data_IF_474428108157
#
_entry.id   IF_474428108157
#
_cell.length_a   1.000
_cell.length_b   1.000
_cell.length_c   1.000
_cell.angle_alpha   90.00
_cell.angle_beta   90.00
_cell.angle_gamma   90.00
#
_symmetry.space_group_name_H-M   'P 1'
#
loop_
_entity.id
_entity.type
_entity.pdbx_description
1 polymer ?
#
# COMPACT_ATOMS: atom_id res chain seq x y z
N UNK A 1 54.94 -61.50 16.49
CA UNK A 1 53.85 -60.82 16.98
C UNK A 1 54.34 -59.54 17.50
N UNK A 2 53.76 -58.36 17.06
CA UNK A 2 54.45 -56.98 17.02
C UNK A 2 54.28 -56.58 18.52
N UNK A 3 54.94 -56.35 19.43
CA UNK A 3 55.34 -55.76 21.10
C UNK A 3 53.72 -55.25 20.97
N UNK A 4 53.42 -54.58 22.86
CA UNK A 4 52.34 -54.14 23.43
C UNK A 4 52.63 -52.43 22.59
N UNK A 5 53.76 -52.29 22.73
CA UNK A 5 54.43 -50.56 22.65
C UNK A 5 53.71 -50.01 20.90
N UNK A 6 54.02 -50.77 19.74
CA UNK A 6 53.60 -50.33 18.69
C UNK A 6 52.25 -50.62 18.57
N UNK A 7 51.82 -51.33 19.18
CA UNK A 7 50.30 -51.48 19.03
C UNK A 7 49.36 -49.98 19.60
N UNK A 8 50.18 -49.52 20.70
CA UNK A 8 49.67 -48.42 21.62
C UNK A 8 49.99 -46.77 20.93
N UNK A 9 51.31 -46.96 20.56
CA UNK A 9 51.54 -45.89 19.27
C UNK A 9 50.60 -45.61 18.07
N UNK A 10 50.33 -46.79 17.47
CA UNK A 10 49.75 -46.47 16.29
C UNK A 10 48.25 -46.26 16.64
N UNK A 11 47.94 -46.70 17.74
CA UNK A 11 46.12 -46.56 18.57
C UNK A 11 46.54 -44.90 18.60
N UNK A 12 46.89 -44.65 19.33
CA UNK A 12 47.38 -42.87 19.53
C UNK A 12 47.72 -42.10 18.40
N UNK A 13 48.41 -42.45 17.04
CA UNK A 13 48.34 -41.59 15.57
C UNK A 13 46.77 -41.89 15.25
N UNK A 14 45.91 -43.33 15.20
CA UNK A 14 44.98 -43.43 14.50
C UNK A 14 43.54 -42.29 15.31
N UNK A 15 43.75 -41.63 16.48
CA UNK A 15 43.14 -40.83 17.31
C UNK A 15 43.36 -39.65 17.03
N UNK A 16 44.51 -39.47 16.94
CA UNK A 16 45.08 -37.82 16.31
C UNK A 16 44.99 -37.82 14.82
N UNK A 17 44.64 -38.70 14.09
CA UNK A 17 44.36 -38.34 12.89
C UNK A 17 43.16 -38.30 12.28
N UNK A 18 41.93 -38.80 13.62
CA UNK A 18 40.51 -38.94 13.49
C UNK A 18 40.23 -37.46 13.95
N UNK A 19 40.85 -37.33 14.83
CA UNK A 19 40.47 -35.77 15.70
C UNK A 19 40.91 -34.59 14.50
N UNK A 20 42.02 -35.05 13.96
CA UNK A 20 42.55 -34.15 12.97
C UNK A 20 41.75 -34.01 11.56
N UNK A 21 40.73 -34.94 11.45
CA UNK A 21 39.98 -35.34 9.75
C UNK A 21 38.87 -34.54 10.23
N UNK A 22 38.31 -34.72 11.39
CA UNK A 22 36.74 -34.22 12.20
C UNK A 22 36.97 -32.69 12.13
N UNK A 23 38.11 -32.22 13.07
CA UNK A 23 38.38 -30.18 13.04
C UNK A 23 38.73 -30.09 11.44
N UNK A 24 39.13 -30.59 10.62
CA UNK A 24 39.28 -30.29 9.24
C UNK A 24 37.68 -30.13 8.46
N UNK A 25 37.17 -30.95 8.80
CA UNK A 25 35.39 -31.07 8.24
C UNK A 25 34.59 -30.55 9.11
N UNK A 26 35.19 -29.27 10.05
CA UNK A 26 34.00 -28.73 11.01
C UNK A 26 34.41 -27.31 10.38
N UNK A 27 35.68 -27.06 9.52
CA UNK A 27 36.23 -26.15 8.90
C UNK A 27 35.73 -25.80 7.43
N UNK A 28 35.16 -26.67 7.08
CA UNK A 28 34.75 -26.94 5.61
C UNK A 28 33.20 -26.53 5.27
N UNK A 29 32.13 -26.51 6.52
CA UNK A 29 31.07 -26.21 6.35
C UNK A 29 30.35 -24.58 6.84
N UNK A 30 31.26 -23.44 5.87
CA UNK A 30 30.50 -22.08 6.10
C UNK A 30 30.05 -21.82 4.07
N UNK A 31 28.73 -22.37 4.04
CA UNK A 31 28.16 -21.79 3.15
C UNK A 31 28.03 -20.09 3.50
N UNK A 32 28.10 -18.98 2.07
CA UNK A 32 28.72 -17.83 2.16
C UNK A 32 27.96 -16.58 2.75
N UNK A 33 28.14 -15.74 3.43
CA UNK A 33 28.03 -14.99 3.58
C UNK A 33 26.92 -13.47 3.04
N UNK A 34 25.55 -13.21 3.62
CA UNK A 34 25.07 -12.43 2.96
C UNK A 34 25.76 -10.81 3.52
N UNK A 35 25.73 -9.79 3.22
CA UNK A 35 26.91 -8.91 3.04
C UNK A 35 26.12 -8.02 4.26
N UNK A 36 26.44 -7.74 5.57
CA UNK A 36 26.10 -6.70 6.38
C UNK A 36 27.25 -5.48 6.65
N UNK A 37 27.14 -4.43 5.83
CA UNK A 37 28.32 -3.40 5.58
C UNK A 37 28.95 -2.99 7.63
N UNK A 38 29.86 -2.52 7.24
CA UNK A 38 30.32 -2.23 8.73
C UNK A 38 30.10 -0.75 8.79
N UNK A 39 29.53 -0.49 9.82
CA UNK A 39 30.01 1.37 10.29
C UNK A 39 31.25 1.11 10.89
N UNK A 40 31.82 2.58 9.79
CA UNK A 40 33.42 2.85 11.19
C UNK A 40 32.99 4.19 11.28
N UNK A 41 32.94 4.17 12.71
CA UNK A 41 32.81 5.24 13.72
C UNK A 41 34.30 5.57 13.97
N UNK A 42 35.08 7.36 13.30
CA UNK A 42 35.72 7.87 13.66
C UNK A 42 35.32 9.22 13.42
N UNK A 43 34.85 10.06 14.36
CA UNK A 43 35.10 11.37 14.22
C UNK A 43 34.57 12.00 15.90
N UNK A 44 35.59 12.38 16.69
CA UNK A 44 35.89 12.99 17.60
C UNK A 44 35.63 14.35 17.64
N UNK A 45 34.83 14.85 18.37
CA UNK A 45 34.79 16.34 18.36
C UNK A 45 33.90 16.72 19.96
N UNK A 46 34.79 16.59 20.99
CA UNK A 46 34.69 17.26 22.61
C UNK A 46 33.86 18.78 21.91
N UNK A 47 32.86 18.73 22.56
CA UNK A 47 31.53 19.47 22.85
C UNK A 47 31.70 19.69 24.62
N UNK A 48 31.83 20.75 25.33
CA UNK A 48 31.90 21.04 26.59
C UNK A 48 30.50 21.63 27.21
N UNK A 49 30.41 20.75 28.56
CA UNK A 49 29.53 20.83 29.34
C UNK A 49 30.10 22.35 30.16
N UNK A 50 28.75 23.28 30.06
CA UNK A 50 28.94 24.33 30.77
C UNK A 50 27.30 24.42 32.08
N UNK A 51 27.17 24.90 33.07
CA UNK A 51 26.58 24.61 33.83
C UNK A 51 26.22 26.01 34.31
N UNK A 52 25.08 26.25 34.06
CA UNK A 52 24.03 26.89 35.09
C UNK A 52 23.85 29.11 35.02
N UNK A 53 22.63 29.35 34.83
CA UNK A 53 22.16 31.03 35.36
C UNK A 53 20.90 30.77 35.14
N UNK A 54 20.30 31.05 36.78
CA UNK A 54 18.93 31.34 37.44
C UNK A 54 18.21 32.30 37.02
N UNK A 55 16.48 32.78 36.85
CA UNK A 55 16.27 33.60 37.05
C UNK A 55 15.93 34.80 36.43
N UNK A 56 14.84 35.74 36.08
CA UNK A 56 13.73 35.66 36.08
C UNK A 56 12.46 36.71 35.12
N UNK A 57 11.46 36.97 34.80
CA UNK A 57 10.35 37.94 34.66
C UNK A 57 9.80 38.07 33.52
N UNK A 58 8.74 37.43 33.11
CA UNK A 58 7.71 37.43 32.80
C UNK A 58 7.45 38.64 31.46
N UNK A 59 6.01 38.05 30.31
CA UNK A 59 5.50 38.70 29.88
C UNK A 59 4.84 37.73 29.32
N UNK A 60 3.24 37.97 29.60
CA UNK A 60 1.90 37.29 29.25
C UNK A 60 1.84 37.26 27.48
N UNK A 61 1.31 36.16 26.87
CA UNK A 61 0.74 36.28 25.73
C UNK A 61 -0.17 34.93 25.86
N UNK A 62 -1.53 34.86 26.48
CA UNK A 62 -2.65 34.21 27.02
C UNK A 62 -3.18 34.05 25.47
N UNK A 63 -2.98 32.69 24.32
CA UNK A 63 -3.62 32.49 23.57
C UNK A 63 -4.45 31.55 23.84
N UNK A 64 -5.25 31.72 24.77
CA UNK A 64 -6.57 30.45 24.65
C UNK A 64 -7.50 30.42 23.71
N UNK A 65 -7.66 29.49 22.66
CA UNK A 65 -8.26 29.10 21.73
C UNK A 65 -8.46 27.47 21.91
N UNK A 66 -9.32 27.48 22.94
CA UNK A 66 -10.38 25.96 22.97
C UNK A 66 -11.57 26.60 23.84
N UNK A 67 -12.63 26.78 22.99
CA UNK A 67 -13.82 27.25 23.62
C UNK A 67 -15.18 26.33 22.67
N UNK A 68 -15.51 25.23 22.49
CA UNK A 68 -16.60 24.61 22.10
C UNK A 68 -18.26 25.54 21.16
N UNK A 69 -18.57 24.91 20.62
CA UNK A 69 -19.99 25.64 20.35
C UNK A 69 -19.72 26.67 19.57
N UNK A 70 -19.96 26.96 18.16
CA UNK A 70 -21.05 27.87 17.59
C UNK A 70 -20.95 28.31 16.14
N UNK A 71 -21.07 26.94 15.33
CA UNK A 71 -21.62 27.27 13.75
C UNK A 71 -22.87 26.00 13.59
N UNK A 72 -23.65 25.95 14.64
CA UNK A 72 -24.97 25.36 14.32
C UNK A 72 -25.87 26.40 14.81
N UNK A 73 -26.45 27.51 13.76
CA UNK A 73 -27.81 28.27 14.25
C UNK A 73 -28.90 27.75 14.30
N UNK A 74 -28.90 26.43 14.63
CA UNK A 74 -30.69 26.17 15.29
C UNK A 74 -31.32 26.88 16.73
N UNK A 75 -31.90 27.75 16.05
CA UNK A 75 -33.07 28.66 16.47
C UNK A 75 -34.53 27.56 16.47
N UNK A 76 -34.39 26.71 17.83
CA UNK A 76 -35.83 26.28 18.94
C UNK A 76 -36.81 27.57 18.88
N UNK A 77 -37.61 27.59 17.67
CA UNK A 77 -38.96 27.49 18.33
C UNK A 77 -40.02 28.00 17.42
N UNK A 78 -41.05 27.00 16.83
CA UNK A 78 -42.18 27.06 17.06
C UNK A 78 -42.92 25.16 17.41
N UNK A 79 -43.60 24.96 17.88
CA UNK A 79 -44.62 23.79 18.33
C UNK A 79 -45.56 23.98 17.25
N UNK A 80 -46.06 23.16 16.56
CA UNK A 80 -47.28 22.70 16.73
C UNK A 80 -46.91 21.50 15.30
N UNK A 81 -47.83 20.46 15.72
CA UNK A 81 -48.28 19.51 15.54
C UNK A 81 -47.87 18.50 14.52
N UNK A 82 -47.01 17.23 15.53
CA UNK A 82 -47.84 15.85 15.29
C UNK A 82 -48.96 15.69 14.90
N UNK A 83 -48.64 15.57 13.44
CA UNK A 83 -49.80 14.72 12.71
C UNK A 83 -48.48 13.50 11.85
N UNK A 84 -49.29 12.33 13.09
CA UNK A 84 -49.00 10.61 12.06
C UNK A 84 -49.57 10.55 10.92
N UNK A 85 -48.70 11.17 9.73
CA UNK A 85 -49.23 10.21 8.27
C UNK A 85 -47.75 9.35 7.88
N UNK A 86 -48.35 8.57 8.03
CA UNK A 86 -48.86 7.36 6.86
C UNK A 86 -47.71 7.36 6.00
N UNK A 87 -46.81 6.43 5.92
CA UNK A 87 -46.84 5.53 4.91
C UNK A 87 -47.54 6.14 3.60
N UNK A 88 -46.89 7.05 2.81
CA UNK A 88 -46.84 7.82 1.47
C UNK A 88 -46.11 8.00 0.78
N UNK A 89 -45.73 7.35 -0.13
CA UNK A 89 -44.54 7.42 -1.72
C UNK A 89 -44.56 8.50 -1.70
N UNK A 90 -43.23 8.90 -1.27
CA UNK A 90 -42.58 10.49 -2.31
C UNK A 90 -43.13 10.26 -3.63
N UNK A 91 -43.44 10.83 -3.66
CA UNK A 91 -44.08 11.25 -5.26
C UNK A 91 -42.84 12.18 -6.18
N UNK A 92 -42.20 11.30 -7.14
CA UNK A 92 -41.59 12.13 -7.75
C UNK A 92 -42.16 13.54 -8.69
N UNK A 93 -41.31 14.57 -8.32
CA UNK A 93 -41.43 15.59 -8.93
C UNK A 93 -42.22 15.71 -10.40
N UNK A 94 -41.56 14.94 -11.15
CA UNK A 94 -41.83 14.59 -12.39
C UNK A 94 -43.41 14.53 -12.67
N UNK A 95 -44.11 13.38 -11.84
CA UNK A 95 -45.06 13.05 -11.72
C UNK A 95 -46.33 14.22 -11.64
N UNK A 96 -45.60 15.08 -11.65
CA UNK A 96 -47.18 16.34 -10.72
C UNK A 96 -46.49 17.78 -11.74
N UNK A 97 -45.44 17.69 -12.75
CA UNK A 97 -45.25 18.50 -13.50
C UNK A 97 -46.10 18.17 -15.40
N UNK A 98 -46.76 19.24 -15.99
CA UNK A 98 -46.92 18.71 -17.39
C UNK A 98 -45.57 18.38 -18.53
N UNK A 99 -46.24 17.56 -18.55
CA UNK A 99 -45.38 16.55 -19.78
C UNK A 99 -44.41 17.94 -20.96
N UNK A 100 -45.09 19.57 -21.23
CA UNK A 100 -43.86 20.72 -21.80
C UNK A 100 -43.07 21.09 -20.54
N UNK A 101 -42.71 20.57 -19.71
CA UNK A 101 -41.36 20.60 -18.58
C UNK A 101 -40.93 19.84 -18.30
N UNK A 102 -40.86 19.02 -19.45
CA UNK A 102 -39.28 18.24 -18.92
C UNK A 102 -38.59 17.95 -20.15
N UNK A 103 -37.35 18.30 -19.82
CA UNK A 103 -36.40 18.08 -20.67
C UNK A 103 -36.64 19.66 -21.37
N UNK A 104 -36.69 20.75 -21.31
CA UNK A 104 -37.07 21.76 -21.69
C UNK A 104 -36.27 23.11 -21.00
N UNK A 105 -34.91 22.35 -21.03
CA UNK A 105 -33.73 23.27 -20.84
C UNK A 105 -34.04 24.04 -19.23
N UNK A 106 -34.70 23.90 -18.47
CA UNK A 106 -34.78 24.62 -17.70
C UNK A 106 -35.62 23.67 -16.33
N UNK A 107 -34.44 23.99 -15.47
CA UNK A 107 -34.87 23.16 -13.92
C UNK A 107 -35.90 23.83 -13.25
N UNK A 108 -36.83 23.10 -13.34
CA UNK A 108 -38.36 23.35 -12.28
C UNK A 108 -37.75 22.57 -11.01
N UNK A 109 -37.41 21.26 -11.24
CA UNK A 109 -37.90 20.58 -9.51
C UNK A 109 -36.38 20.59 -9.38
N UNK A 110 -36.63 20.52 -7.40
CA UNK A 110 -35.58 21.39 -6.42
C UNK A 110 -34.64 19.56 -6.66
N UNK A 111 -35.54 18.24 -6.66
CA UNK A 111 -34.75 17.08 -7.29
C UNK A 111 -33.78 17.06 -8.64
N UNK A 112 -34.42 17.89 -9.25
CA UNK A 112 -33.49 17.66 -10.84
C UNK A 112 -33.76 16.13 -11.88
N UNK A 113 -35.13 16.17 -11.60
CA UNK A 113 -35.88 14.22 -12.04
C UNK A 113 -36.46 15.18 -13.43
N UNK A 114 -36.38 16.70 -13.51
CA UNK A 114 -37.80 17.15 -14.70
C UNK A 114 -36.53 17.23 -15.63
N UNK A 115 -35.25 16.64 -15.91
CA UNK A 115 -34.25 17.28 -16.43
C UNK A 115 -33.31 15.94 -17.18
N UNK A 116 -33.75 15.06 -17.01
CA UNK A 116 -33.22 13.77 -17.34
C UNK A 116 -31.97 14.24 -18.61
N UNK A 117 -32.23 14.68 -19.90
CA UNK A 117 -31.85 14.61 -21.46
C UNK A 117 -30.87 16.17 -21.36
N UNK A 118 -31.21 16.60 -20.55
CA UNK A 118 -30.67 18.37 -20.12
C UNK A 118 -29.65 18.52 -18.98
N UNK A 119 -28.47 19.77 -19.19
CA UNK A 119 -27.92 20.02 -18.36
C UNK A 119 -28.60 21.11 -17.54
N UNK A 120 -29.69 21.62 -17.32
CA UNK A 120 -30.11 22.39 -17.14
C UNK A 120 -30.46 22.21 -15.63
N UNK A 121 -30.72 20.77 -14.92
CA UNK A 121 -30.60 20.57 -13.25
C UNK A 121 -28.83 20.13 -13.06
N UNK A 122 -27.92 20.34 -13.72
CA UNK A 122 -26.49 20.19 -13.12
C UNK A 122 -25.85 20.67 -12.09
N UNK A 123 -26.73 21.30 -11.61
CA UNK A 123 -26.74 22.54 -10.40
C UNK A 123 -26.89 22.16 -9.07
N UNK A 124 -27.58 21.09 -9.12
CA UNK A 124 -28.55 19.86 -8.10
C UNK A 124 -27.36 19.02 -7.58
N UNK A 125 -26.12 18.55 -7.89
CA UNK A 125 -25.42 17.53 -7.47
C UNK A 125 -24.83 18.54 -6.52
N UNK A 126 -24.88 20.09 -5.77
CA UNK A 126 -24.21 20.48 -4.47
C UNK A 126 -25.40 19.84 -3.46
N UNK A 127 -26.40 19.27 -3.38
CA UNK A 127 -27.55 19.20 -2.19
C UNK A 127 -27.62 17.96 -1.72
N UNK A 128 -27.78 16.78 -2.51
CA UNK A 128 -27.48 15.29 -1.90
C UNK A 128 -25.88 15.07 -1.23
N UNK A 129 -26.82 14.92 -0.03
CA UNK A 129 -26.15 13.94 0.94
C UNK A 129 -25.49 12.90 0.69
N UNK A 130 -26.41 12.12 0.09
CA UNK A 130 -26.26 10.64 -0.11
C UNK A 130 -26.12 10.03 -1.75
N UNK A 131 -24.76 9.18 -1.34
CA UNK A 131 -24.49 8.46 -2.63
C UNK A 131 -25.89 7.89 -3.88
N UNK A 132 -26.32 8.10 -5.11
CA UNK A 132 -25.48 8.82 -6.08
C UNK A 132 -25.65 10.14 -5.83
N UNK A 133 -24.37 11.01 -6.01
CA UNK A 133 -24.25 12.05 -6.22
C UNK A 133 -25.17 12.90 -7.26
N UNK A 134 -26.58 12.98 -7.07
CA UNK A 134 -27.43 14.06 -8.13
C UNK A 134 -27.18 12.84 -9.38
N UNK A 135 -28.16 13.52 -10.62
CA UNK A 135 -29.08 12.79 -11.45
C UNK A 135 -27.71 12.67 -12.38
N UNK A 136 -28.02 11.68 -13.27
CA UNK A 136 -26.99 11.39 -14.27
C UNK A 136 -27.71 10.71 -15.68
N UNK A 137 -27.04 11.24 -16.56
CA UNK A 137 -27.46 10.98 -18.01
C UNK A 137 -27.08 9.73 -18.17
N UNK A 138 -28.04 8.88 -18.75
CA UNK A 138 -27.67 7.45 -19.25
C UNK A 138 -27.50 7.43 -21.08
N UNK A 139 -26.52 7.18 -21.39
CA UNK A 139 -26.02 6.95 -22.95
C UNK A 139 -27.00 6.03 -23.45
N UNK A 140 -27.58 6.20 -24.84
CA UNK A 140 -28.43 5.33 -25.51
C UNK A 140 -28.10 3.94 -26.04
N UNK A 141 -26.70 4.12 -26.46
CA UNK A 141 -25.98 2.68 -26.76
C UNK A 141 -25.42 2.22 -25.47
N UNK A 142 -25.39 2.60 -24.73
CA UNK A 142 -24.34 1.87 -22.83
C UNK A 142 -25.13 2.30 -21.71
N UNK A 143 -25.39 1.64 -20.99
CA UNK A 143 -25.44 1.75 -19.33
C UNK A 143 -24.51 2.91 -18.93
N UNK A 144 -23.61 3.44 -19.97
CA UNK A 144 -22.80 4.48 -18.93
C UNK A 144 -23.54 5.89 -17.96
N UNK A 145 -23.54 5.85 -17.37
CA UNK A 145 -23.81 6.93 -16.70
C UNK A 145 -23.02 8.65 -16.96
N UNK A 146 -23.62 9.47 -17.25
CA UNK A 146 -22.64 10.68 -17.60
C UNK A 146 -22.71 11.87 -16.44
N UNK A 147 -22.14 12.75 -16.09
CA UNK A 147 -22.96 13.57 -15.52
C UNK A 147 -23.70 14.63 -16.26
N UNK A 148 -24.58 15.50 -15.82
CA UNK A 148 -25.15 16.54 -16.07
C UNK A 148 -24.43 17.63 -17.20
N UNK A 149 -24.11 17.37 -16.47
CA UNK A 149 -22.60 18.88 -16.64
C UNK A 149 -22.18 18.41 -17.80
N UNK A 150 -21.82 17.21 -18.53
CA UNK A 150 -21.52 16.85 -19.37
C UNK A 150 -22.32 16.97 -21.28
N UNK A 151 -23.73 17.23 -20.31
CA UNK A 151 -24.60 17.04 -21.83
C UNK A 151 -24.45 18.64 -22.25
N UNK A 152 -24.44 18.47 -23.57
CA UNK A 152 -24.76 19.01 -24.55
C UNK A 152 -23.04 20.17 -23.82
N UNK A 153 -22.40 19.68 -23.96
CA UNK A 153 -20.83 20.49 -23.04
C UNK A 153 -19.97 20.65 -24.51
N UNK A 154 -20.40 19.91 -26.08
CA UNK A 154 -19.56 20.21 -26.96
C UNK A 154 -18.08 19.08 -27.00
N UNK A 155 -18.17 17.98 -25.88
CA UNK A 155 -17.33 16.67 -25.83
C UNK A 155 -18.11 15.73 -25.97
N UNK A 156 -17.30 14.72 -26.60
CA UNK A 156 -17.93 13.49 -26.97
C UNK A 156 -17.60 12.37 -25.75
N UNK A 157 -18.28 12.25 -24.99
CA UNK A 157 -18.13 11.17 -23.39
C UNK A 157 -19.26 10.06 -24.22
N UNK A 158 -20.29 10.08 -24.42
CA UNK A 158 -21.07 8.77 -24.72
C UNK A 158 -20.53 8.42 -26.73
N UNK A 159 -20.23 7.40 -26.15
CA UNK A 159 -20.02 6.32 -27.87
C UNK A 159 -20.67 6.27 -29.08
N UNK A 160 -22.17 6.73 -28.89
CA UNK A 160 -23.02 6.80 -29.75
C UNK A 160 -22.95 8.41 -29.89
N UNK A 161 -22.66 9.23 -29.04
CA UNK A 161 -22.64 10.85 -29.36
C UNK A 161 -24.00 11.13 -28.81
N UNK A 162 -24.85 10.35 -28.09
CA UNK A 162 -26.58 10.98 -27.59
C UNK A 162 -26.38 11.92 -26.47
N UNK A 163 -25.34 12.46 -26.10
CA UNK A 163 -25.05 13.35 -25.26
C UNK A 163 -24.89 14.81 -25.97
N UNK A 164 -24.77 14.70 -27.13
CA UNK A 164 -24.44 16.02 -27.90
C UNK A 164 -25.69 15.99 -29.17
N UNK A 165 -25.64 17.46 -29.61
CA UNK A 165 -26.60 17.92 -30.89
C UNK A 165 -26.00 17.39 -32.24
N UNK A 166 -27.29 16.13 -32.41
CA UNK A 166 -27.26 15.87 -33.39
C UNK A 166 -26.21 16.13 -34.89
N UNK A 167 -24.88 15.02 -35.38
CA UNK A 167 -24.09 15.71 -36.42
C UNK A 167 -22.61 16.29 -35.64
N UNK A 168 -22.28 16.77 -34.43
CA UNK A 168 -21.31 16.65 -34.03
C UNK A 168 -19.94 15.57 -33.32
N UNK A 169 -20.50 14.44 -32.87
CA UNK A 169 -20.52 13.78 -32.76
C UNK A 169 -20.27 12.31 -33.70
N UNK A 170 -19.44 11.35 -33.94
CA UNK A 170 -19.41 9.95 -34.61
C UNK A 170 -19.30 8.93 -33.27
N UNK A 171 -20.35 8.17 -33.95
CA UNK A 171 -20.16 6.51 -33.21
C UNK A 171 -19.47 5.81 -33.07
N UNK A 172 -18.72 5.56 -32.27
CA UNK A 172 -17.34 4.95 -31.81
C UNK A 172 -17.76 3.40 -31.24
N UNK A 173 -18.82 3.43 -30.39
CA UNK A 173 -19.28 2.22 -29.50
C UNK A 173 -18.41 0.73 -30.16
N UNK A 174 -18.65 0.58 -31.45
CA UNK A 174 -18.46 -0.67 -31.88
C UNK A 174 -17.07 -0.65 -31.80
N UNK A 175 -15.73 -0.22 -32.22
CA UNK A 175 -14.50 -0.24 -31.41
C UNK A 175 -14.53 0.06 -29.72
N UNK A 176 -14.76 0.80 -29.00
CA UNK A 176 -14.90 1.11 -27.71
C UNK A 176 -15.31 -0.36 -27.30
N UNK A 177 -16.42 -0.75 -27.21
CA UNK A 177 -17.05 -1.88 -27.02
C UNK A 177 -16.33 -3.49 -27.10
N UNK A 178 -15.06 -3.26 -28.43
CA UNK A 178 -13.96 -4.58 -28.45
C UNK A 178 -13.14 -4.39 -28.16
N UNK A 179 -12.99 -3.00 -27.41
CA UNK A 179 -11.58 -2.43 -26.60
C UNK A 179 -11.24 -3.17 -24.83
N UNK A 180 -12.87 -2.54 -24.64
CA UNK A 180 -13.94 -3.13 -23.49
C UNK A 180 -13.60 -4.39 -22.88
N UNK A 181 -14.46 -5.47 -23.77
CA UNK A 181 -14.73 -6.91 -24.17
C UNK A 181 -13.40 -7.37 -24.39
N UNK A 182 -11.98 -7.26 -25.12
CA UNK A 182 -10.71 -7.20 -24.74
C UNK A 182 -9.91 -7.43 -23.30
N UNK A 183 -10.18 -5.98 -23.22
CA UNK A 183 -9.39 -5.43 -21.46
C UNK A 183 -10.28 -6.63 -20.23
N UNK A 184 -11.45 -6.88 -20.57
CA UNK A 184 -12.35 -7.75 -19.64
C UNK A 184 -12.25 -8.59 -19.60
N UNK A 185 -11.76 -9.09 -21.19
CA UNK A 185 -11.29 -10.75 -21.50
C UNK A 185 -9.91 -10.69 -20.41
N UNK A 186 -9.09 -10.03 -21.02
CA UNK A 186 -7.80 -10.09 -20.55
C UNK A 186 -7.49 -10.40 -19.18
N UNK A 187 -8.52 -9.42 -17.95
CA UNK A 187 -8.36 -9.48 -16.77
C UNK A 187 -9.25 -10.61 -16.08
N UNK A 188 -10.01 -11.08 -16.52
CA UNK A 188 -10.43 -12.48 -16.55
C UNK A 188 -9.72 -13.57 -16.75
N UNK A 189 -8.74 -13.73 -17.37
CA UNK A 189 -7.64 -14.61 -17.61
C UNK A 189 -6.23 -14.85 -16.53
N UNK A 190 -6.46 -13.30 -16.31
CA UNK A 190 -5.10 -13.13 -15.16
C UNK A 190 -5.92 -13.64 -14.15
N UNK A 191 -7.42 -13.20 -13.46
CA UNK A 191 -7.98 -13.72 -12.31
C UNK A 191 -7.78 -15.51 -12.27
N UNK A 192 -8.36 -15.87 -13.68
CA UNK A 192 -8.88 -17.20 -13.72
C UNK A 192 -7.21 -18.25 -13.06
N UNK A 193 -6.07 -17.58 -13.81
CA UNK A 193 -4.73 -18.29 -13.49
C UNK A 193 -4.48 -17.74 -12.47
N UNK A 194 -4.39 -16.55 -11.42
CA UNK A 194 -4.18 -16.46 -10.01
C UNK A 194 -4.83 -17.31 -9.29
N UNK A 195 -6.79 -17.49 -9.56
CA UNK A 195 -7.08 -18.20 -8.54
C UNK A 195 -6.40 -19.92 -8.59
N UNK A 196 -5.98 -20.46 -9.54
CA UNK A 196 -5.73 -21.46 -9.72
C UNK A 196 -3.95 -21.57 -9.02
N UNK A 197 -3.51 -21.12 -8.88
CA UNK A 197 -2.18 -20.53 -8.22
C UNK A 197 -2.53 -20.35 -6.62
N UNK A 198 -3.68 -19.76 -6.28
CA UNK A 198 -4.03 -19.34 -5.14
C UNK A 198 -4.57 -20.64 -4.23
N UNK A 199 -5.08 -21.83 -5.24
CA UNK A 199 -5.56 -23.50 -4.58
C UNK A 199 -4.29 -24.14 -4.54
N UNK A 200 -2.82 -23.58 -5.33
CA UNK A 200 -1.86 -24.04 -4.50
C UNK A 200 -1.22 -23.75 -3.40
N UNK A 201 -1.45 -22.29 -3.12
CA UNK A 201 -0.89 -21.44 -1.53
C UNK A 201 -1.72 -21.89 -0.69
N UNK A 202 -3.10 -21.94 -0.87
CA UNK A 202 -3.84 -22.80 0.04
C UNK A 202 -3.50 -24.40 0.58
N UNK A 203 -2.80 -25.15 -0.47
CA UNK A 203 -2.53 -26.52 -0.12
C UNK A 203 -1.38 -26.34 0.60
N UNK A 204 -0.67 -25.80 0.76
CA UNK A 204 0.70 -25.30 1.71
C UNK A 204 0.38 -24.67 2.83
N UNK A 205 -0.71 -23.56 3.02
CA UNK A 205 -0.58 -22.92 4.04
C UNK A 205 -0.57 -23.63 5.38
N UNK A 206 -1.43 -24.40 5.52
CA UNK A 206 -1.23 -24.68 7.36
C UNK A 206 -0.05 -25.18 8.09
N UNK A 207 0.75 -25.78 6.85
CA UNK A 207 1.79 -26.50 7.36
C UNK A 207 3.18 -25.35 7.49
N UNK A 208 2.48 -24.14 6.62
CA UNK A 208 3.47 -22.90 6.92
C UNK A 208 3.18 -22.83 8.66
N UNK A 209 1.73 -21.59 8.11
CA UNK A 209 1.44 -21.31 9.52
C UNK A 209 1.87 -21.95 11.01
N UNK A 210 1.92 -23.28 11.07
CA UNK A 210 2.36 -24.27 11.79
C UNK A 210 3.84 -23.98 12.05
N UNK A 211 4.80 -24.12 10.94
CA UNK A 211 6.04 -23.89 11.27
C UNK A 211 6.10 -22.39 11.56
N UNK A 212 5.71 -21.42 10.90
CA UNK A 212 6.24 -20.24 11.48
C UNK A 212 5.76 -20.30 13.14
N UNK A 213 4.83 -20.45 13.75
CA UNK A 213 4.52 -20.72 15.07
C UNK A 213 5.63 -21.40 16.11
N UNK A 214 6.13 -22.57 15.44
CA UNK A 214 7.24 -23.55 16.00
C UNK A 214 8.71 -22.47 16.00
N UNK A 215 8.56 -22.01 14.73
CA UNK A 215 9.80 -20.66 14.98
C UNK A 215 10.18 -19.58 15.68
N UNK A 216 8.31 -19.27 16.34
CA UNK A 216 8.45 -17.99 16.87
C UNK A 216 8.77 -18.59 18.38
N UNK A 217 8.03 -19.77 18.89
CA UNK A 217 8.08 -20.57 20.18
C UNK A 217 9.67 -20.47 19.86
N UNK A 218 10.66 -20.84 19.30
CA UNK A 218 12.24 -20.69 19.42
C UNK A 218 13.01 -19.64 19.43
N UNK A 219 12.38 -18.54 18.56
CA UNK A 219 12.72 -17.54 18.90
C UNK A 219 12.52 -16.34 20.18
N UNK A 220 11.60 -17.22 20.98
CA UNK A 220 10.85 -16.45 21.79
C UNK A 220 12.22 -16.75 23.02
N UNK A 221 12.24 -18.16 23.06
CA UNK A 221 13.36 -18.73 23.87
C UNK A 221 14.34 -18.20 23.76
N UNK A 222 15.27 -18.19 22.85
CA UNK A 222 16.56 -17.31 22.34
C UNK A 222 16.29 -16.18 22.91
N UNK A 223 15.45 -15.05 22.65
CA UNK A 223 15.70 -14.06 23.14
C UNK A 223 15.35 -13.83 24.91
N UNK A 224 14.35 -14.94 25.28
CA UNK A 224 14.64 -14.77 27.22
C UNK A 224 15.77 -15.09 27.32
N UNK A 225 16.50 -16.02 26.58
CA UNK A 225 17.85 -16.61 27.18
C UNK A 225 19.03 -15.65 27.33
N UNK A 226 18.98 -14.58 25.93
CA UNK A 226 19.71 -14.12 25.34
C UNK A 226 19.89 -12.43 26.35
N UNK A 227 18.24 -12.57 26.59
CA UNK A 227 18.21 -11.27 28.26
C UNK A 227 18.70 -11.86 29.64
N UNK A 228 18.62 -12.64 29.50
CA UNK A 228 19.32 -13.55 30.55
C UNK A 228 20.75 -13.13 30.88
N UNK A 229 21.59 -13.54 29.79
CA UNK A 229 22.94 -13.19 29.59
C UNK A 229 23.11 -11.79 29.80
N UNK A 230 22.67 -11.06 28.68
CA UNK A 230 22.89 -9.52 28.92
C UNK A 230 22.86 -8.60 30.52
N UNK A 231 22.04 -9.26 31.49
CA UNK A 231 21.94 -8.90 32.33
C UNK A 231 23.04 -9.20 33.17
N UNK A 232 23.47 -10.42 33.40
CA UNK A 232 24.64 -11.16 33.66
C UNK A 232 26.10 -10.25 33.32
N UNK A 233 26.04 -10.08 31.86
CA UNK A 233 26.99 -9.30 31.18
C UNK A 233 27.17 -8.05 32.09
N UNK A 234 26.05 -6.97 32.23
CA UNK A 234 25.89 -6.36 32.69
C UNK A 234 26.57 -5.89 34.03
N UNK A 235 26.63 -6.81 35.26
CA UNK A 235 26.59 -6.90 36.08
C UNK A 235 28.39 -7.11 36.15
N UNK A 236 28.72 -7.62 35.47
CA UNK A 236 30.26 -7.99 35.12
C UNK A 236 31.20 -6.91 34.70
N UNK A 237 30.06 -6.60 33.49
CA UNK A 237 31.03 -4.87 33.39
C UNK A 237 30.69 -3.45 34.21
N UNK A 238 29.94 -3.55 35.70
CA UNK A 238 29.87 -2.39 36.24
C UNK A 238 31.14 -2.76 37.47
N UNK A 239 31.90 -4.53 37.19
CA UNK A 239 33.26 -4.66 38.17
C UNK A 239 34.28 -4.53 37.18
N UNK A 240 33.84 -4.40 35.99
CA UNK A 240 35.28 -4.30 34.72
C UNK A 240 34.84 -3.56 33.73
N UNK A 241 35.52 -2.38 33.46
CA UNK A 241 35.14 -1.15 32.34
C UNK A 241 35.86 -1.89 31.07
N UNK A 242 36.74 -2.96 31.02
CA UNK A 242 36.98 -3.44 29.92
C UNK A 242 35.91 -4.02 28.48
N UNK A 243 34.76 -4.26 29.77
CA UNK A 243 33.92 -5.53 28.97
C UNK A 243 32.89 -4.34 28.50
N UNK A 244 32.92 -2.94 28.39
CA UNK A 244 32.08 -2.29 27.88
C UNK A 244 31.74 -2.45 26.13
N UNK A 245 33.11 -2.55 25.63
CA UNK A 245 32.55 -2.75 24.04
C UNK A 245 32.16 -4.40 24.02
N UNK A 246 31.96 -5.25 24.44
CA UNK A 246 31.20 -6.32 24.94
C UNK A 246 29.57 -6.21 25.02
N UNK A 247 29.67 -5.36 25.89
CA UNK A 247 27.94 -4.97 26.21
C UNK A 247 27.75 -3.81 25.18
N UNK A 248 28.19 -3.52 24.73
CA UNK A 248 27.40 -2.61 23.55
C UNK A 248 27.27 -3.27 22.43
N UNK A 249 28.37 -4.86 22.02
CA UNK A 249 27.83 -5.89 20.92
C UNK A 249 26.67 -5.94 21.24
N UNK A 250 26.75 -6.91 22.15
CA UNK A 250 25.29 -7.66 22.75
C UNK A 250 23.94 -7.08 23.36
N UNK A 251 23.92 -5.68 23.70
CA UNK A 251 22.94 -4.82 23.13
C UNK A 251 22.64 -4.37 22.17
N UNK A 252 23.38 -4.65 20.89
CA UNK A 252 22.86 -4.20 19.81
C UNK A 252 22.05 -5.69 19.04
N UNK A 253 22.67 -6.79 19.62
CA UNK A 253 22.44 -8.44 19.00
C UNK A 253 21.16 -8.59 19.92
N UNK A 254 21.19 -7.56 20.66
CA UNK A 254 19.55 -8.56 22.00
C UNK A 254 18.52 -7.52 21.14
N UNK A 255 18.80 -6.20 21.03
CA UNK A 255 17.70 -4.62 20.49
C UNK A 255 17.34 -5.41 18.61
N UNK A 256 18.60 -6.29 17.78
CA UNK A 256 18.00 -6.94 16.88
C UNK A 256 17.28 -8.01 17.10
N UNK A 257 16.96 -8.72 18.20
CA UNK A 257 16.51 -10.00 18.12
C UNK A 257 15.03 -9.71 19.13
N UNK A 258 14.87 -8.58 19.66
CA UNK A 258 14.01 -8.22 20.20
C UNK A 258 12.90 -7.33 18.81
N UNK A 259 13.18 -6.97 17.95
CA UNK A 259 12.91 -6.29 16.65
C UNK A 259 12.15 -7.57 15.76
N UNK A 260 13.16 -8.71 15.50
CA UNK A 260 12.75 -9.77 14.97
C UNK A 260 11.87 -10.17 15.37
N UNK A 261 11.70 -10.68 17.07
CA UNK A 261 10.46 -11.34 17.89
C UNK A 261 9.56 -10.67 17.97
N UNK A 262 9.50 -8.98 17.83
CA UNK A 262 8.25 -7.76 17.91
C UNK A 262 7.19 -8.22 16.27
N UNK A 263 8.17 -8.22 15.66
CA UNK A 263 7.42 -8.78 14.13
C UNK A 263 7.07 -10.17 13.92
N UNK A 264 7.61 -11.08 14.46
CA UNK A 264 7.04 -12.60 14.44
C UNK A 264 5.47 -12.97 15.18
N UNK A 265 5.77 -11.66 16.36
CA UNK A 265 4.66 -12.33 17.28
C UNK A 265 3.47 -11.69 17.02
N UNK A 266 3.65 -10.79 15.46
CA UNK A 266 2.58 -10.29 14.83
C UNK A 266 2.09 -11.32 13.88
N UNK A 267 2.28 -11.70 12.78
CA UNK A 267 2.66 -12.34 12.14
C UNK A 267 1.96 -14.24 12.51
N UNK A 268 2.36 -14.26 14.01
CA UNK A 268 1.63 -15.90 14.57
C UNK A 268 0.62 -15.24 14.99
N UNK A 269 0.18 -14.16 15.30
CA UNK A 269 -0.95 -13.85 15.72
C UNK A 269 -2.57 -14.77 14.92
N UNK A 270 -3.10 -15.42 15.98
CA UNK A 270 -4.69 -15.86 15.17
C UNK A 270 -5.40 -14.67 14.17
N UNK A 271 -5.23 -13.59 14.43
CA UNK A 271 -5.90 -12.28 13.52
C UNK A 271 -4.98 -12.32 12.09
N UNK A 272 -3.73 -13.02 12.07
CA UNK A 272 -3.26 -12.19 10.87
C UNK A 272 -3.80 -13.63 9.37
N UNK A 273 -3.68 -14.92 10.12
CA UNK A 273 -3.69 -16.08 9.02
C UNK A 273 -4.78 -17.13 9.61
N UNK A 274 -5.89 -16.79 10.58
CA UNK A 274 -6.41 -18.24 11.51
C UNK A 274 -7.69 -17.30 10.95
N UNK A 275 -8.12 -16.13 11.01
CA UNK A 275 -9.37 -15.77 11.80
C UNK A 275 -10.14 -15.90 10.47
N UNK A 276 -10.20 -16.06 9.38
CA UNK A 276 -10.98 -15.88 8.40
C UNK A 276 -10.74 -16.79 7.19
N UNK A 277 -11.82 -17.70 6.60
CA UNK A 277 -11.05 -18.32 5.56
C UNK A 277 -10.29 -18.13 4.22
N UNK A 278 -10.55 -16.45 4.18
CA UNK A 278 -9.23 -15.94 2.96
C UNK A 278 -7.94 -15.66 3.38
N UNK A 279 -7.61 -15.34 4.39
CA UNK A 279 -6.41 -15.09 5.25
C UNK A 279 -5.40 -16.55 4.93
N UNK A 280 -5.15 -17.39 5.11
CA UNK A 280 -4.23 -18.51 4.63
C UNK A 280 -3.60 -18.49 3.83
N UNK A 281 -3.95 -17.98 2.44
CA UNK A 281 -3.34 -17.91 0.96
C UNK A 281 -1.96 -16.80 1.24
N UNK A 282 -2.39 -16.38 1.79
CA UNK A 282 -1.45 -15.09 2.23
C UNK A 282 0.19 -15.56 2.86
N UNK A 283 -0.20 -16.56 3.17
CA UNK A 283 0.79 -16.68 4.20
C UNK A 283 2.39 -17.28 2.98
N UNK A 284 2.42 -17.44 1.93
CA UNK A 284 3.43 -18.16 0.84
C UNK A 284 3.84 -16.69 1.21
N UNK A 285 4.21 -15.42 1.17
CA UNK A 285 3.72 -13.89 1.20
C UNK A 285 5.12 -14.05 2.04
N UNK A 286 5.05 -14.62 3.18
CA UNK A 286 6.04 -14.16 4.33
C UNK A 286 7.19 -14.73 3.94
N UNK A 287 8.44 -13.84 4.36
CA UNK A 287 9.75 -13.70 4.08
C UNK A 287 10.07 -13.71 2.43
N UNK A 288 9.12 -13.50 1.68
CA UNK A 288 9.72 -12.72 0.37
C UNK A 288 9.86 -11.18 0.31
N UNK A 289 10.70 -10.41 -0.51
CA UNK A 289 10.65 -9.59 -0.44
C UNK A 289 10.60 -8.68 -1.60
N UNK A 290 9.94 -7.40 -1.70
CA UNK A 290 10.00 -7.27 -3.29
C UNK A 290 9.84 -5.64 -3.05
N UNK A 291 10.99 -5.60 -4.81
CA UNK A 291 11.97 -4.29 -4.83
C UNK A 291 10.97 -3.59 -5.92
N UNK A 292 10.71 -2.32 -5.87
CA UNK A 292 10.01 -1.49 -6.78
C UNK A 292 10.89 0.22 -6.92
N UNK A 293 11.37 0.12 -8.16
CA UNK A 293 11.78 1.54 -8.33
C UNK A 293 10.90 2.42 -8.71
N UNK A 294 10.88 4.11 -7.92
CA UNK A 294 10.15 4.71 -8.45
C UNK A 294 10.57 6.07 -8.96
N UNK A 295 9.98 6.63 -9.76
CA UNK A 295 10.48 8.29 -9.63
C UNK A 295 9.98 9.12 -8.53
N UNK A 296 10.86 9.75 -7.90
CA UNK A 296 10.32 10.88 -7.05
C UNK A 296 8.98 11.92 -7.70
N UNK A 297 9.03 12.25 -8.83
CA UNK A 297 8.10 12.81 -9.60
C UNK A 297 6.76 11.61 -9.82
N UNK A 298 6.82 10.57 -10.00
CA UNK A 298 5.71 9.52 -10.01
C UNK A 298 4.83 9.28 -8.43
N UNK A 299 6.30 10.02 -7.62
CA UNK A 299 5.91 9.16 -6.21
C UNK A 299 5.32 10.51 -5.48
N UNK A 300 5.36 11.21 -5.57
CA UNK A 300 5.16 13.05 -4.81
C UNK A 300 4.17 13.71 -5.73
N UNK A 301 4.64 13.95 -6.95
CA UNK A 301 4.23 14.73 -8.15
C UNK A 301 5.15 16.02 -8.03
N UNK A 302 5.69 16.64 -9.18
CA UNK A 302 6.54 17.05 -8.84
C UNK A 302 6.80 18.20 -10.62
N UNK A 303 7.00 19.25 -10.31
CA UNK A 303 7.24 20.32 -11.37
C UNK A 303 8.42 19.68 -12.89
N UNK A 304 8.78 19.86 -14.03
CA UNK A 304 9.47 19.56 -14.71
C UNK A 304 10.47 19.72 -14.80
N UNK A 305 11.19 20.63 -14.47
CA UNK A 305 12.45 21.45 -14.12
C UNK A 305 13.58 21.08 -13.13
N UNK A 306 13.11 19.20 -12.46
CA UNK A 306 14.58 19.21 -11.85
C UNK A 306 14.22 17.22 -12.13
N UNK A 307 15.70 17.36 -12.05
CA UNK A 307 16.34 15.44 -12.32
C UNK A 307 15.37 14.96 -10.95
N UNK A 308 14.44 14.33 -11.23
CA UNK A 308 14.17 13.40 -10.27
C UNK A 308 14.99 12.59 -9.25
N UNK A 309 14.67 12.12 -8.06
CA UNK A 309 15.36 11.26 -7.82
C UNK A 309 14.92 9.62 -7.86
N UNK A 310 15.70 8.48 -7.66
CA UNK A 310 15.34 7.71 -8.04
C UNK A 310 14.95 6.61 -6.39
N UNK A 311 13.66 5.99 -6.23
CA UNK A 311 13.22 5.49 -4.95
C UNK A 311 13.08 4.00 -5.42
N UNK A 312 14.18 3.12 -4.54
CA UNK A 312 13.90 2.17 -4.66
C UNK A 312 13.46 1.51 -3.22
N UNK A 313 12.08 1.10 -3.37
CA UNK A 313 10.88 0.96 -2.29
C UNK A 313 10.98 -0.64 -2.18
N UNK A 314 11.10 -1.07 -1.13
CA UNK A 314 11.15 -2.53 -0.99
C UNK A 314 9.85 -3.06 0.31
N UNK A 315 8.92 -3.37 -0.27
CA UNK A 315 8.05 -4.24 0.29
C UNK A 315 8.23 -5.86 0.89
N UNK A 316 8.38 -5.99 1.96
CA UNK A 316 8.23 -7.23 2.80
C UNK A 316 7.28 -7.38 3.41
N UNK A 317 5.79 -7.92 2.66
CA UNK A 317 5.01 -9.09 2.86
C UNK A 317 5.03 -9.65 4.80
N UNK A 318 4.17 -8.27 5.57
CA UNK A 318 3.94 -9.24 6.97
C UNK A 318 5.42 -8.79 7.54
N UNK A 319 6.11 -8.31 7.43
CA UNK A 319 7.46 -7.69 8.13
C UNK A 319 7.30 -6.38 8.01
N UNK A 320 8.02 -5.60 6.96
CA UNK A 320 8.18 -3.76 6.71
C UNK A 320 7.73 -3.72 5.15
N UNK A 321 7.70 -2.71 5.01
CA UNK A 321 8.46 -1.37 4.03
C UNK A 321 9.33 -0.59 4.35
N UNK A 322 10.41 -0.39 3.02
CA UNK A 322 11.66 0.02 3.84
C UNK A 322 11.74 1.02 1.95
N UNK A 323 12.18 2.60 2.63
CA UNK A 323 12.54 3.56 1.01
C UNK A 323 14.49 3.42 1.14
N UNK A 324 14.85 3.05 -0.21
CA UNK A 324 16.42 3.28 -0.28
C UNK A 324 16.51 3.98 -1.52
N UNK A 325 17.76 4.52 -1.38
CA UNK A 325 18.53 5.41 -2.41
C UNK A 325 19.52 4.90 -2.91
N UNK A 326 19.90 3.64 -3.74
CA UNK A 326 21.25 3.87 -4.09
C UNK A 326 21.65 4.12 -4.73
N UNK A 327 20.75 5.31 -5.87
CA UNK A 327 21.94 5.84 -6.55
C UNK A 327 22.00 7.61 -6.74
N UNK A 328 21.89 7.70 -5.04
CA UNK A 328 21.78 8.94 -4.51
C UNK A 328 23.61 9.52 -4.15
N UNK A 329 24.97 8.98 -4.74
CA UNK A 329 25.85 9.28 -5.12
C UNK A 329 25.81 10.17 -6.58
N UNK A 330 25.33 9.51 -7.11
CA UNK A 330 25.44 9.59 -9.10
C UNK A 330 24.75 10.68 -8.74
N UNK A 331 22.83 10.34 -8.81
CA UNK A 331 22.44 11.63 -8.40
C UNK A 331 23.04 13.30 -8.24
N UNK A 332 23.74 13.12 -6.63
CA UNK A 332 24.63 14.30 -6.11
C UNK A 332 25.25 15.57 -7.52
N UNK A 333 26.41 13.89 -8.19
CA UNK A 333 27.31 14.35 -9.36
C UNK A 333 26.48 14.88 -10.52
N UNK A 334 25.40 14.47 -10.58
CA UNK A 334 24.78 14.99 -11.77
C UNK A 334 24.04 16.40 -11.56
N UNK A 335 23.58 16.09 -10.04
CA UNK A 335 23.21 17.84 -9.91
C UNK A 335 23.95 18.99 -9.32
N UNK A 336 25.11 18.31 -8.79
CA UNK A 336 26.04 19.55 -8.85
C UNK A 336 26.52 19.49 -10.23
N UNK A 337 26.93 19.17 -11.10
CA UNK A 337 27.33 19.49 -12.19
C UNK A 337 25.90 20.61 -13.13
N UNK A 338 25.24 20.31 -13.30
CA UNK A 338 24.06 20.93 -13.32
C UNK A 338 23.80 22.42 -12.67
N UNK A 339 24.34 22.42 -11.89
CA UNK A 339 24.02 24.15 -10.63
C UNK A 339 24.93 24.71 -11.05
N UNK A 340 26.40 23.97 -10.92
CA UNK A 340 28.00 25.01 -10.42
C UNK A 340 28.26 25.31 -12.35
N UNK A 341 28.04 24.25 -13.57
CA UNK A 341 28.99 23.85 -14.59
C UNK A 341 29.98 23.39 -14.35
N UNK A 342 30.17 23.01 -15.61
CA UNK A 342 31.67 22.19 -15.63
C UNK A 342 33.31 22.56 -15.05
N UNK A 343 33.07 23.70 -14.36
CA UNK A 343 34.43 24.28 -14.14
C UNK A 343 35.10 24.00 -12.80
N UNK A 344 34.10 23.40 -12.23
CA UNK A 344 34.80 23.09 -10.78
C UNK A 344 34.73 21.38 -10.33
N UNK A 345 34.78 20.83 -10.93
CA UNK A 345 34.18 18.98 -10.75
C UNK A 345 35.42 17.99 -10.46
N UNK A 346 36.78 18.94 -10.47
CA UNK A 346 38.23 17.98 -9.34
C UNK A 346 38.32 18.19 -8.35
N UNK A 347 37.29 18.99 -7.31
CA UNK A 347 37.70 19.17 -6.04
C UNK A 347 36.98 18.47 -5.57
N UNK A 348 37.66 17.41 -4.85
CA UNK A 348 37.70 15.77 -4.00
C UNK A 348 36.24 15.08 -4.28
N UNK A 349 36.53 13.94 -5.10
CA UNK A 349 35.36 12.63 -4.73
C UNK A 349 35.69 12.80 -3.49
N UNK A 350 34.49 13.55 -2.53
CA UNK A 350 34.13 12.81 -1.26
C UNK A 350 33.45 11.57 -1.75
N UNK A 351 33.38 10.17 -1.63
CA UNK A 351 32.74 9.24 -1.44
C UNK A 351 31.48 9.29 -1.30
N UNK A 352 30.52 9.60 -1.86
CA UNK A 352 29.10 9.70 -0.41
C UNK A 352 28.88 8.40 -0.42
N UNK A 353 28.30 8.39 0.85
CA UNK A 353 27.75 7.17 1.27
C UNK A 353 26.75 7.10 1.01
N UNK A 354 26.07 5.90 0.65
CA UNK A 354 24.42 5.46 0.10
C UNK A 354 23.85 5.94 1.94
N UNK A 355 22.59 6.59 1.34
CA UNK A 355 22.03 6.77 2.75
C UNK A 355 21.65 4.99 3.44
N UNK A 356 21.25 5.36 4.68
CA UNK A 356 20.35 4.22 5.04
C UNK A 356 19.27 4.25 5.06
N UNK A 357 18.90 2.80 4.40
CA UNK A 357 16.89 2.46 4.28
C UNK A 357 16.38 3.53 5.59
N UNK A 358 15.20 3.72 5.44
CA UNK A 358 14.35 4.72 5.83
C UNK A 358 13.09 3.93 6.07
N UNK A 359 12.85 3.33 7.37
CA UNK A 359 11.24 2.48 7.34
C UNK A 359 10.22 3.46 6.98
N UNK A 360 9.47 2.66 6.50
CA UNK A 360 7.94 3.31 6.07
C UNK A 360 6.91 2.53 6.79
N UNK A 361 6.84 1.68 7.51
CA UNK A 361 6.13 1.33 8.37
C UNK A 361 6.59 -0.47 8.57
N UNK A 362 6.10 -0.75 9.62
CA UNK A 362 6.09 -2.31 10.17
C UNK A 362 4.64 -3.06 10.35
N UNK A 363 4.46 -4.13 9.31
CA UNK A 363 2.88 -4.88 9.85
C UNK A 363 2.35 -4.86 10.98
N UNK A 364 1.46 -4.85 10.67
CA UNK A 364 0.46 -3.89 12.20
C UNK A 364 -0.86 -5.04 12.31
N UNK A 365 -1.97 -4.76 11.26
CA UNK A 365 -2.89 -5.25 11.22
C UNK A 365 -3.60 -5.18 9.94
N UNK A 366 -4.64 -5.96 9.67
CA UNK A 366 -5.65 -6.12 8.38
C UNK A 366 -6.78 -5.09 8.38
N UNK A 367 -6.30 -4.22 7.78
CA UNK A 367 -7.81 -2.88 7.28
C UNK A 367 -9.22 -3.50 6.90
N UNK A 368 -10.14 -2.91 6.54
CA UNK A 368 -11.57 -3.38 5.96
C UNK A 368 -11.11 -3.05 4.50
N UNK A 369 -11.67 -4.10 3.88
CA UNK A 369 -11.39 -4.19 2.45
C UNK A 369 -12.09 -3.36 1.38
N UNK A 370 -11.23 -2.85 0.70
CA UNK A 370 -12.15 -2.01 -0.37
C UNK A 370 -12.28 -2.72 -1.62
N UNK A 371 -13.55 -3.19 -2.27
CA UNK A 371 -14.04 -3.59 -3.06
C UNK A 371 -13.65 -4.96 -3.01
N UNK A 372 -12.63 -5.23 -3.59
CA UNK A 372 -12.16 -6.83 -4.06
C UNK A 372 -10.63 -7.10 -3.50
N UNK A 373 -10.13 -5.86 -3.50
CA UNK A 373 -9.08 -5.28 -2.43
C UNK A 373 -8.72 -5.78 -1.10
N UNK A 374 -7.62 -6.46 -0.30
CA UNK A 374 -7.49 -6.60 0.69
C UNK A 374 -6.71 -5.51 1.33
N UNK A 375 -6.58 -5.01 2.52
CA UNK A 375 -5.84 -4.06 2.86
C UNK A 375 -4.93 -4.37 3.69
N UNK A 376 -3.65 -3.67 4.03
CA UNK A 376 -2.60 -3.83 4.65
C UNK A 376 -2.28 -2.91 5.49
N UNK A 377 -2.29 -2.44 7.04
CA UNK A 377 -1.58 -1.09 7.62
C UNK A 377 -0.63 -2.09 8.16
N UNK A 378 0.62 -0.55 7.28
CA UNK A 378 2.00 -0.93 7.91
C UNK A 378 2.21 0.85 8.63
N UNK A 379 2.43 0.53 10.36
CA UNK A 379 2.74 1.50 11.56
C UNK A 379 3.93 1.20 11.69
N UNK A 380 4.03 2.58 12.69
CA UNK A 380 5.64 2.83 13.47
C UNK A 380 6.56 2.89 12.26
N UNK A 381 6.38 3.28 11.50
CA UNK A 381 7.99 4.11 10.88
C UNK A 381 8.73 5.11 11.53
N UNK A 382 9.60 5.08 10.69
CA UNK A 382 10.88 6.43 11.17
C UNK A 382 9.61 7.40 11.16
N UNK A 383 10.29 8.54 12.32
CA UNK A 383 9.55 10.24 12.99
C UNK A 383 9.77 10.22 11.43
N UNK A 384 8.74 11.44 10.84
CA UNK A 384 8.77 12.31 10.37
C UNK A 384 9.03 13.66 10.31
N UNK A 385 9.85 14.72 9.13
CA UNK A 385 10.09 15.81 9.84
C UNK A 385 9.10 16.89 10.43
N UNK A 386 7.36 16.70 10.58
CA UNK A 386 6.22 16.73 11.40
C UNK A 386 6.05 16.41 12.61
N UNK A 387 7.24 15.19 13.05
CA UNK A 387 7.00 14.20 14.12
C UNK A 387 5.93 13.79 13.99
N UNK A 388 5.01 13.09 13.44
CA UNK A 388 4.52 12.38 12.70
C UNK A 388 5.03 10.59 12.61
N UNK A 389 4.63 9.68 13.09
CA UNK A 389 5.38 8.51 12.31
C UNK A 389 4.91 8.21 10.98
N UNK A 390 5.99 7.34 10.37
CA UNK A 390 5.44 7.03 8.67
C UNK A 390 4.85 5.85 9.10
N UNK A 391 3.82 5.52 7.69
CA UNK A 391 2.84 5.43 8.05
C UNK A 391 2.87 4.49 6.50
N UNK A 392 2.71 3.39 5.78
CA UNK A 392 2.21 2.29 4.77
C UNK A 392 1.15 1.83 4.87
N UNK A 393 -0.48 2.54 3.68
CA UNK A 393 -1.57 1.41 3.42
C UNK A 393 -1.26 0.09 2.24
N UNK A 394 -1.24 -0.87 2.43
CA UNK A 394 -1.12 -1.33 1.11
C UNK A 394 -2.02 -2.31 0.56
N UNK A 395 -2.52 -2.22 -0.31
CA UNK A 395 -3.67 -2.62 -1.81
C UNK A 395 -3.28 -3.83 -1.87
N UNK A 396 -3.73 -4.96 -1.48
CA UNK A 396 -3.71 -6.45 -2.18
C UNK A 396 -5.16 -6.34 -3.22
N UNK A 397 -4.11 -6.55 -4.57
CA UNK A 397 -4.98 -6.65 -5.67
C UNK A 397 -4.94 -8.25 -6.09
N UNK A 398 -5.85 -8.95 -6.80
CA UNK A 398 -5.57 -9.87 -7.54
C UNK A 398 -5.08 -9.67 -8.61
N UNK A 399 -4.30 -10.81 -8.67
CA UNK A 399 -2.78 -10.78 -10.26
C UNK A 399 -2.31 -12.16 -10.14
N UNK A 400 -1.98 -13.02 -11.64
CA UNK A 400 -0.98 -13.76 -11.75
C UNK A 400 0.30 -14.03 -11.25
N UNK A 401 0.96 -13.26 -10.88
CA UNK A 401 2.15 -12.87 -9.88
C UNK A 401 2.13 -11.98 -9.03
N UNK A 402 2.84 -12.38 -7.83
CA UNK A 402 3.59 -11.32 -6.78
C UNK A 402 4.21 -10.19 -7.11
N UNK A 403 4.14 -9.11 -7.46
CA UNK A 403 4.68 -7.48 -7.63
C UNK A 403 3.92 -6.41 -7.35
N UNK A 404 4.92 -5.37 -7.03
CA UNK A 404 4.37 -3.93 -6.64
C UNK A 404 4.18 -2.95 -7.97
N UNK A 405 2.48 -2.98 -8.09
CA UNK A 405 2.13 -2.25 -9.23
C UNK A 405 2.52 -0.46 -9.04
N UNK A 406 2.05 0.02 -8.22
CA UNK A 406 2.57 1.21 -8.04
C UNK A 406 2.81 1.23 -6.24
N UNK A 407 3.88 2.40 -6.29
CA UNK A 407 3.44 3.17 -5.00
C UNK A 407 3.35 4.83 -4.93
N UNK A 408 2.59 5.38 -3.77
CA UNK A 408 1.99 6.64 -4.14
C UNK A 408 2.08 7.33 -3.12
N UNK A 409 2.74 8.46 -2.66
CA UNK A 409 2.40 9.57 -1.29
C UNK A 409 1.67 10.03 -1.33
N UNK A 410 0.25 9.85 -0.90
CA UNK A 410 -0.90 10.74 -0.90
C UNK A 410 -0.55 11.92 0.00
N UNK A 411 -0.19 12.02 1.24
CA UNK A 411 -0.11 12.89 2.03
C UNK A 411 1.40 12.75 2.23
N UNK A 412 2.13 13.53 2.62
CA UNK A 412 3.18 14.00 4.05
C UNK A 412 3.30 12.71 4.73
N UNK A 413 4.31 11.85 4.40
CA UNK A 413 4.31 10.45 5.41
C UNK A 413 3.59 9.28 5.48
N UNK A 414 2.49 9.65 4.49
CA UNK A 414 1.21 8.50 4.15
C UNK A 414 1.98 7.93 2.95
N UNK A 415 2.16 6.90 2.97
CA UNK A 415 2.37 5.88 1.41
C UNK A 415 1.04 4.79 1.40
N UNK A 416 1.09 4.91 -0.03
CA UNK A 416 0.25 4.06 -0.67
C UNK A 416 0.47 3.08 -1.64
N UNK A 417 0.72 1.77 -1.61
CA UNK A 417 1.32 0.94 -2.07
C UNK A 417 0.23 -0.26 -2.56
N UNK A 418 0.45 -0.22 -4.21
CA UNK A 418 -0.93 -1.44 -4.96
C UNK A 418 0.13 -2.70 -4.82
N UNK A 419 -0.21 -3.70 -4.97
CA UNK A 419 0.63 -5.23 -4.83
C UNK A 419 -0.22 -5.87 -5.44
N UNK A 420 -0.21 -6.68 -6.53
CA UNK A 420 -0.76 -8.08 -7.32
C UNK A 420 0.06 -9.19 -6.81
N UNK A 421 -1.19 -10.20 -6.10
CA UNK A 421 -0.51 -11.26 -5.52
C UNK A 421 -2.09 -12.73 -6.24
N UNK A 422 -1.66 -13.74 -6.32
CA UNK A 422 -2.36 -14.76 -6.37
C UNK A 422 -3.35 -15.14 -5.29
N UNK A 423 -2.77 -14.96 -3.92
CA UNK A 423 -3.28 -15.18 -2.80
C UNK A 423 -4.95 -14.21 -2.69
N UNK A 424 -4.69 -12.94 -3.32
CA UNK A 424 -6.01 -11.99 -3.54
C UNK A 424 -7.11 -12.11 -4.44
N UNK A 425 -6.78 -12.97 -5.02
CA UNK A 425 -8.08 -13.82 -6.40
C UNK A 425 -9.20 -14.55 -5.74
N UNK A 426 -10.16 -13.79 -5.57
CA UNK A 426 -11.35 -14.57 -5.27
C UNK A 426 -12.36 -14.90 -6.25
N UNK A 427 -13.45 -16.03 -6.24
CA UNK A 427 -14.65 -16.33 -6.68
C UNK A 427 -15.17 -15.17 -7.14
N UNK A 428 -15.67 -14.35 -6.36
CA UNK A 428 -16.48 -12.98 -6.53
C UNK A 428 -16.17 -12.40 -7.73
N UNK A 429 -14.58 -12.00 -7.82
CA UNK A 429 -14.24 -11.14 -8.66
C UNK A 429 -14.45 -12.12 -9.95
N UNK A 430 -13.87 -13.46 -10.03
CA UNK A 430 -15.06 -14.01 -11.43
C UNK A 430 -15.98 -13.89 -11.87
N UNK A 431 -17.09 -13.93 -11.10
CA UNK A 431 -18.31 -13.75 -11.78
C UNK A 431 -18.80 -12.45 -12.27
N UNK A 432 -17.97 -11.30 -11.25
CA UNK A 432 -18.64 -9.73 -11.78
C UNK A 432 -18.06 -10.22 -12.75
N UNK A 433 -16.81 -10.55 -13.13
CA UNK A 433 -16.05 -9.87 -14.39
C UNK A 433 -16.76 -10.85 -15.78
N UNK A 434 -17.53 -11.85 -15.25
CA UNK A 434 -18.52 -12.67 -16.11
C UNK A 434 -19.58 -12.04 -16.46
N UNK A 435 -20.15 -11.66 -15.72
CA UNK A 435 -21.87 -11.16 -15.49
C UNK A 435 -21.38 -9.72 -16.68
N UNK A 436 -20.05 -8.71 -16.47
CA UNK A 436 -19.76 -7.58 -16.76
C UNK A 436 -19.63 -7.95 -18.39
N UNK A 437 -18.95 -9.34 -18.78
CA UNK A 437 -18.42 -9.70 -20.29
C UNK A 437 -19.96 -10.10 -20.91
N UNK A 438 -20.62 -10.40 -20.10
CA UNK A 438 -22.02 -10.94 -20.72
C UNK A 438 -22.96 -9.93 -20.76
N UNK A 439 -23.00 -8.99 -20.09
CA UNK A 439 -23.76 -7.68 -20.73
C UNK A 439 -23.04 -6.75 -21.69
N UNK A 440 -22.19 -6.93 -22.12
CA UNK A 440 -20.93 -5.95 -23.17
C UNK A 440 -21.43 -7.25 -24.05
N UNK A 441 -21.58 -8.26 -24.31
CA UNK A 441 -21.49 -8.85 -25.16
C UNK A 441 -23.17 -8.88 -25.50
N UNK A 442 -23.98 -8.67 -24.75
CA UNK A 442 -25.90 -8.37 -25.02
C UNK A 442 -25.85 -6.85 -25.62
N UNK A 443 -24.97 -6.23 -25.48
CA UNK A 443 -25.30 -4.71 -26.28
C UNK A 443 -24.61 -4.71 -27.73
N UNK A 444 -23.38 -5.45 -27.97
CA UNK A 444 -23.23 -5.64 -29.49
C UNK A 444 -23.99 -6.79 -29.91
N UNK A 445 -24.77 -7.57 -29.44
CA UNK A 445 -25.99 -8.17 -30.68
C UNK A 445 -27.34 -7.19 -30.40
N UNK A 446 -27.65 -6.43 -29.66
CA UNK A 446 -29.02 -5.60 -29.56
C UNK A 446 -28.70 -4.57 -30.99
N UNK A 447 -26.80 -4.15 -31.29
CA UNK A 447 -26.80 -3.43 -32.15
C UNK A 447 -26.90 -3.83 -33.50
N UNK A 448 -26.34 -5.14 -33.60
CA UNK A 448 -26.51 -6.27 -34.97
C UNK A 448 -27.98 -6.53 -35.35
N UNK A 449 -28.91 -6.22 -33.92
CA UNK A 449 -30.67 -6.63 -34.72
C UNK A 449 -31.35 -5.72 -35.13
N UNK A 450 -30.55 -3.97 -34.45
CA UNK A 450 -31.25 -3.11 -34.45
C UNK A 450 -30.84 -2.42 -36.36
N UNK A 451 -29.78 -3.18 -36.65
CA UNK A 451 -29.38 -2.71 -38.30
C UNK A 451 -29.98 -3.72 -38.92
N UNK A 452 -31.28 -4.79 -38.56
CA UNK A 452 -32.00 -5.51 -39.36
C UNK A 452 -33.89 -4.98 -39.13
N UNK A 453 -33.99 -4.41 -37.98
CA UNK A 453 -35.16 -3.79 -37.95
C UNK A 453 -35.24 -2.35 -37.96
N UNK A 454 -35.63 -2.23 -39.86
CA UNK A 454 -35.72 -1.21 -40.40
C UNK A 454 -36.75 0.37 -39.13
N UNK A 455 -35.96 1.25 -39.82
CA UNK A 455 -37.31 2.80 -39.99
C UNK A 455 -37.36 3.22 -41.57
N UNK A 456 -38.37 2.10 -42.35
CA UNK A 456 -39.27 2.72 -42.87
C UNK A 456 -40.72 2.76 -41.91
N UNK A 457 -41.21 3.88 -42.21
CA UNK A 457 -42.77 4.46 -41.50
C UNK A 457 -42.58 4.42 -39.87
N UNK A 458 -42.36 5.77 -39.22
CA UNK A 458 -43.84 6.70 -39.06
C UNK A 458 -43.85 8.03 -39.01
#
# INVERSE_FOLDING_TARGET
MPSRATKRSMLAFLLVMIVAIACMLVLSNQVPSVAAAPANSRDSKRFVVDEAFDEDEEEDDDWDFMADDAILGLSEQDNNDIKTDTDESKETCVDSLPIDLVDDDYCDCQDGSDEPNTSACSHVLLHSETPPFGPEFNCKADDKMVSLAFVHDGVCDCCDGSDERDGLCANTCATEWERRLQTLQERLNVVQRGLKRRTEYLAGSVDKVQKLKEDFERLAEAYQSGQRAFEDLQRQAQHNPELRGQLEQSYNVLRRVQYITYIQSRVVDPSTFSDAAWKPAFVELVGECYTYTVNEKELKGGTPNVIPRKYDMVLCPFQNVSQTEPLYPEWTKAERQTKVGDKVADEKEEEVEVPRPIGLGIWNEWQESVNFARVQSYNHGEPCANGQERHTRVELLCGEQNRVVSVEEREMCQYEVRFETPAACGQAEQDVLQDEISRVKTFFKTKDVGEFAGHEEL
#
